data_IF_689716977484
#
_entry.id   IF_689716977484
#
_cell.length_a   1.000
_cell.length_b   1.000
_cell.length_c   1.000
_cell.angle_alpha   90.00
_cell.angle_beta   90.00
_cell.angle_gamma   90.00
#
_symmetry.space_group_name_H-M   'P 1'
#
loop_
_entity.id
_entity.type
_entity.pdbx_description
1 polymer ?
#
# COMPACT_ATOMS: atom_id res chain seq x y z
N UNK A 1 9.18 -3.14 2.13
CA UNK A 1 7.67 -3.49 3.06
C UNK A 1 7.47 -2.80 4.45
N UNK A 2 6.19 -2.44 4.26
CA UNK A 2 5.60 -1.88 5.91
C UNK A 2 5.88 -3.32 7.12
N UNK A 3 5.56 -2.66 8.17
CA UNK A 3 5.85 -3.39 9.13
C UNK A 3 4.79 -4.44 9.87
N UNK A 4 3.42 -3.71 9.16
CA UNK A 4 2.23 -4.23 9.78
C UNK A 4 1.39 -4.23 8.33
N UNK A 5 0.14 -4.47 8.55
CA UNK A 5 -0.68 -4.35 7.89
C UNK A 5 -1.65 -3.37 8.26
N UNK A 6 -1.74 -3.14 9.67
CA UNK A 6 -2.19 -1.82 9.41
C UNK A 6 -1.46 -0.13 9.30
N UNK A 7 -0.14 -0.29 9.49
CA UNK A 7 0.84 0.52 8.62
C UNK A 7 0.45 0.78 6.85
N UNK A 8 0.26 -0.37 5.88
CA UNK A 8 -0.60 -0.05 4.96
C UNK A 8 -1.89 1.19 4.54
N UNK A 9 -3.06 0.40 5.63
CA UNK A 9 -3.46 1.16 5.76
C UNK A 9 -3.46 2.92 6.09
N UNK A 10 -3.22 2.77 7.17
CA UNK A 10 -2.25 4.07 8.04
C UNK A 10 -1.61 4.80 6.78
N UNK A 11 -0.27 4.27 5.67
CA UNK A 11 -0.13 4.98 4.86
C UNK A 11 -1.09 5.20 3.80
N UNK A 12 -2.01 4.43 3.68
CA UNK A 12 -3.27 5.07 2.70
C UNK A 12 -3.86 6.29 2.75
N UNK A 13 -3.90 6.14 4.09
CA UNK A 13 -4.80 7.53 4.71
C UNK A 13 -3.77 8.72 4.65
N UNK A 14 -3.22 9.08 5.31
CA UNK A 14 -1.98 9.78 4.95
C UNK A 14 -1.96 10.12 3.53
N UNK A 15 -1.73 9.34 2.57
CA UNK A 15 -1.52 9.63 1.26
C UNK A 15 -2.49 10.34 0.66
N UNK A 16 -4.01 9.49 0.79
CA UNK A 16 -5.36 10.07 -0.06
C UNK A 16 -5.36 11.14 0.80
N UNK A 17 -5.21 11.59 2.02
CA UNK A 17 -5.31 12.91 2.56
C UNK A 17 -4.42 14.16 2.05
N UNK A 18 -3.51 13.48 1.54
CA UNK A 18 -2.21 14.27 0.82
C UNK A 18 -2.84 14.51 -1.31
N UNK A 19 -3.73 13.84 -1.23
CA UNK A 19 -4.72 13.62 -2.50
C UNK A 19 -3.80 13.29 -3.50
N UNK A 20 -2.89 12.36 -3.00
CA UNK A 20 -2.52 11.20 -3.95
C UNK A 20 -3.42 10.42 -4.71
N UNK A 21 -3.43 9.82 -5.52
CA UNK A 21 -4.33 9.24 -6.63
C UNK A 21 -4.63 7.74 -5.92
N UNK A 22 -5.07 7.14 -5.56
CA UNK A 22 -4.99 6.05 -5.28
C UNK A 22 -6.08 4.96 -6.31
N UNK A 23 -5.46 4.10 -7.13
CA UNK A 23 -5.33 3.12 -7.86
C UNK A 23 -6.30 2.03 -7.79
N UNK A 24 -5.66 1.84 -6.56
CA UNK A 24 -6.27 0.53 -5.64
C UNK A 24 -6.13 0.63 -4.17
N UNK A 25 -7.22 0.24 -4.03
CA UNK A 25 -7.29 0.50 -2.09
C UNK A 25 -7.36 -0.50 -1.39
N UNK A 26 -6.70 -0.72 -0.31
CA UNK A 26 -6.03 -1.50 0.90
C UNK A 26 -6.55 -2.32 0.43
N UNK A 27 -6.12 -3.68 -0.21
CA UNK A 27 -6.78 -4.81 0.00
C UNK A 27 -5.55 -6.10 0.41
N UNK A 28 -6.02 -7.57 0.56
CA UNK A 28 -5.34 -8.65 1.02
C UNK A 28 -5.24 -9.20 -0.41
N UNK A 29 -3.55 -9.46 -0.23
CA UNK A 29 -3.34 -10.62 -1.28
C UNK A 29 -2.50 -11.64 -0.89
N UNK A 30 -2.82 -12.99 -1.45
CA UNK A 30 -2.28 -13.86 -1.32
C UNK A 30 -0.69 -13.71 -0.37
N UNK A 31 0.34 -12.75 -0.89
CA UNK A 31 1.37 -12.29 0.04
C UNK A 31 1.43 -11.57 0.94
N UNK A 32 0.17 -11.19 1.47
CA UNK A 32 -0.42 -9.98 2.44
C UNK A 32 -1.00 -8.67 1.95
N UNK A 33 -1.33 -7.69 2.15
CA UNK A 33 -2.03 -6.48 2.77
C UNK A 33 -1.47 -5.34 1.48
N UNK A 34 -1.79 -4.82 0.23
CA UNK A 34 -1.35 -3.93 -0.24
C UNK A 34 -2.25 -2.56 -0.68
N UNK A 35 -1.41 -1.66 -1.18
CA UNK A 35 -2.27 -0.39 -2.07
C UNK A 35 -1.53 -0.12 -3.08
N UNK A 36 -2.18 0.42 -4.34
CA UNK A 36 -1.07 1.36 -5.55
C UNK A 36 -1.89 2.57 -5.42
N UNK A 37 -0.66 3.61 -5.56
CA UNK A 37 -1.29 5.11 -5.72
C UNK A 37 -0.55 5.49 -6.97
N UNK A 38 -0.89 7.26 -7.45
CA UNK A 38 -0.01 7.45 -8.39
C UNK A 38 0.74 9.12 -7.68
N UNK A 39 1.90 9.27 -7.94
CA UNK A 39 2.72 10.03 -7.63
C UNK A 39 1.91 11.26 -8.12
N UNK A 40 2.59 12.48 -8.39
CA UNK A 40 1.99 13.53 -9.25
C UNK A 40 2.47 13.49 -10.87
N UNK A 41 3.89 12.72 -11.08
CA UNK A 41 3.58 12.26 -12.48
C UNK A 41 3.57 11.02 -12.88
N UNK A 42 2.38 10.80 -12.47
CA UNK A 42 1.93 9.25 -12.57
C UNK A 42 2.77 8.01 -12.92
N UNK A 43 3.67 8.24 -11.92
CA UNK A 43 4.02 6.63 -11.64
C UNK A 43 3.64 5.47 -10.74
N UNK A 44 3.29 4.73 -10.65
CA UNK A 44 2.57 3.54 -9.70
C UNK A 44 3.67 3.13 -8.42
N UNK A 45 2.96 4.03 -7.26
CA UNK A 45 3.34 3.50 -6.06
C UNK A 45 3.15 2.19 -5.77
N UNK A 46 3.63 1.14 -5.37
CA UNK A 46 2.98 0.13 -4.55
C UNK A 46 3.29 0.00 -2.92
N UNK A 47 2.65 -0.14 -1.44
CA UNK A 47 3.02 0.19 -0.85
C UNK A 47 2.11 -1.07 -0.47
N UNK A 48 3.14 -2.21 0.30
CA UNK A 48 2.85 -3.28 0.87
C UNK A 48 3.06 -3.97 2.21
N UNK A 49 2.87 -4.78 3.10
CA UNK A 49 3.27 -5.50 3.84
C UNK A 49 3.19 -6.85 3.41
N UNK A 50 4.16 -7.66 3.53
CA UNK A 50 4.61 -8.95 3.52
C UNK A 50 4.34 -9.78 4.59
N UNK A 51 2.91 -10.91 4.09
CA UNK A 51 2.97 -11.76 5.89
C UNK A 51 4.40 -12.76 6.06
N UNK A 52 4.37 -13.09 7.28
CA UNK A 52 5.79 -13.95 7.59
C UNK A 52 5.73 -15.06 7.14
N UNK A 53 4.32 -15.57 6.32
CA UNK A 53 4.80 -16.70 5.26
C UNK A 53 5.45 -16.57 3.74
N UNK A 54 5.45 -15.16 3.46
CA UNK A 54 6.10 -15.16 2.18
C UNK A 54 7.01 -14.34 2.25
N UNK A 55 7.62 -14.38 3.14
CA UNK A 55 8.83 -13.62 3.31
C UNK A 55 10.40 -14.75 2.87
N UNK A 56 10.38 -15.32 1.71
CA UNK A 56 11.22 -16.23 1.40
C UNK A 56 12.70 -15.90 1.46
#
# INVERSE_FOLDING_TARGET
AQDTPAAVDAAHGDWAGRGLKILQAPTDMDFGRTFVALDPDNHRLRVYWLNEGDQG
#
